data_IF_863039480152
#
_entry.id   IF_863039480152
#
_cell.length_a   1.000
_cell.length_b   1.000
_cell.length_c   1.000
_cell.angle_alpha   90.00
_cell.angle_beta   90.00
_cell.angle_gamma   90.00
#
_symmetry.space_group_name_H-M   'P 1'
#
loop_
_entity.id
_entity.type
_entity.pdbx_description
1 polymer ?
#
# COMPACT_ATOMS: atom_id res chain seq x y z
N UNK A 1 8.01 10.92 -19.63
CA UNK A 1 8.88 12.05 -20.25
C UNK A 1 8.57 13.04 -19.44
N UNK A 2 9.23 14.02 -19.49
CA UNK A 2 9.49 15.34 -18.91
C UNK A 2 9.71 16.39 -19.72
N UNK A 3 8.99 17.59 -20.18
CA UNK A 3 9.52 18.53 -20.78
C UNK A 3 10.14 19.65 -19.70
N UNK A 4 10.99 20.32 -20.52
CA UNK A 4 11.96 21.16 -20.09
C UNK A 4 11.85 22.29 -20.97
N UNK A 5 11.69 23.50 -20.18
CA UNK A 5 11.67 24.44 -21.10
C UNK A 5 12.80 25.80 -20.72
N UNK A 6 13.57 26.05 -21.78
CA UNK A 6 14.43 27.49 -21.26
C UNK A 6 15.05 28.29 -22.86
N UNK A 7 14.93 29.10 -22.48
CA UNK A 7 15.37 30.13 -23.55
C UNK A 7 13.87 29.95 -24.59
N UNK A 8 14.15 29.69 -25.95
CA UNK A 8 13.07 29.74 -27.00
C UNK A 8 12.50 28.75 -27.46
N UNK A 9 12.59 27.67 -26.51
CA UNK A 9 12.71 26.38 -26.53
C UNK A 9 11.77 25.25 -26.02
N UNK A 10 11.43 24.60 -26.34
CA UNK A 10 11.03 23.58 -25.34
C UNK A 10 11.10 22.34 -25.45
N UNK A 11 12.06 21.42 -25.03
CA UNK A 11 12.61 20.13 -24.90
C UNK A 11 12.27 19.15 -24.56
N UNK A 12 12.25 17.89 -24.94
CA UNK A 12 11.93 16.31 -24.30
C UNK A 12 13.05 15.58 -23.78
N UNK A 13 12.67 14.95 -22.27
CA UNK A 13 13.79 13.96 -21.48
C UNK A 13 12.52 12.81 -21.78
N UNK A 14 13.27 11.95 -21.91
CA UNK A 14 13.08 10.41 -21.34
C UNK A 14 13.55 9.80 -20.72
N UNK A 15 12.83 9.02 -19.35
CA UNK A 15 13.53 8.50 -18.61
C UNK A 15 12.89 7.14 -18.42
N UNK A 16 13.83 5.81 -18.34
CA UNK A 16 13.09 4.92 -17.60
C UNK A 16 13.72 3.71 -17.12
N UNK A 17 13.22 3.15 -16.30
CA UNK A 17 13.65 2.25 -14.96
C UNK A 17 13.27 1.10 -14.70
N UNK A 18 13.68 0.15 -13.75
CA UNK A 18 13.22 -1.10 -13.58
C UNK A 18 13.31 -1.03 -12.20
N UNK A 19 12.75 -1.95 -11.12
CA UNK A 19 12.62 -2.24 -9.74
C UNK A 19 11.86 -3.27 -9.67
N UNK A 20 12.34 -3.73 -8.28
CA UNK A 20 11.70 -5.12 -8.04
C UNK A 20 11.36 -4.72 -6.26
N UNK A 21 10.94 -5.86 -5.78
CA UNK A 21 10.10 -5.85 -4.69
C UNK A 21 10.08 -7.27 -3.69
N UNK A 22 10.67 -7.16 -2.67
CA UNK A 22 10.08 -8.51 -1.98
C UNK A 22 9.51 -8.08 -0.32
N UNK A 23 8.48 -8.81 0.03
CA UNK A 23 7.35 -8.64 0.75
C UNK A 23 6.94 -9.94 1.56
N UNK A 24 7.29 -9.92 3.28
CA UNK A 24 6.51 -10.70 3.73
C UNK A 24 5.68 -10.40 4.94
N UNK A 25 4.98 -10.87 5.24
CA UNK A 25 3.48 -10.49 6.38
C UNK A 25 3.48 -11.74 7.19
N UNK A 26 3.09 -11.97 8.50
CA UNK A 26 2.78 -12.82 9.62
C UNK A 26 1.50 -12.18 9.77
N UNK A 27 0.39 -13.11 10.36
CA UNK A 27 -0.91 -12.85 11.11
C UNK A 27 -0.92 -14.09 12.04
N UNK A 28 -0.97 -13.76 13.04
CA UNK A 28 -1.67 -14.68 14.30
C UNK A 28 -3.12 -13.95 14.43
N UNK A 29 -4.07 -15.20 14.40
CA UNK A 29 -5.56 -14.67 14.75
C UNK A 29 -5.92 -15.44 15.65
N UNK A 30 -6.48 -15.41 16.78
CA UNK A 30 -7.03 -16.42 17.43
C UNK A 30 -8.79 -16.51 17.62
N UNK A 31 -9.53 -17.34 17.70
CA UNK A 31 -11.16 -17.29 17.10
C UNK A 31 -11.81 -17.90 18.66
N UNK A 32 -12.25 -16.53 19.36
CA UNK A 32 -13.21 -16.47 20.00
C UNK A 32 -15.11 -16.36 20.01
N UNK A 33 -15.45 -17.50 19.69
CA UNK A 33 -16.89 -17.90 20.10
C UNK A 33 -17.53 -16.93 20.72
N UNK A 34 -18.52 -15.99 19.95
CA UNK A 34 -19.41 -14.84 21.22
C UNK A 34 -20.56 -15.71 21.56
N UNK A 35 -21.12 -16.71 20.90
CA UNK A 35 -22.43 -17.50 20.77
C UNK A 35 -22.63 -18.85 20.79
N UNK A 36 -23.20 -19.49 21.29
CA UNK A 36 -23.34 -21.19 21.45
C UNK A 36 -23.01 -21.78 20.08
N UNK A 37 -23.83 -21.39 19.05
CA UNK A 37 -23.79 -21.57 17.72
C UNK A 37 -22.29 -21.10 17.24
N UNK A 38 -21.70 -20.61 17.82
CA UNK A 38 -20.56 -20.19 16.61
C UNK A 38 -20.81 -19.20 15.33
N UNK A 39 -21.78 -18.87 15.30
CA UNK A 39 -22.22 -17.93 14.41
C UNK A 39 -21.24 -16.20 14.02
N UNK A 40 -21.14 -15.57 15.44
CA UNK A 40 -20.48 -14.59 15.41
C UNK A 40 -18.97 -14.76 16.66
N UNK A 41 -17.95 -14.57 15.48
CA UNK A 41 -16.62 -15.06 16.48
C UNK A 41 -15.77 -13.48 16.19
N UNK A 42 -15.05 -12.96 17.63
CA UNK A 42 -14.35 -12.21 17.54
C UNK A 42 -12.83 -12.63 17.17
N UNK A 43 -11.93 -12.19 16.89
CA UNK A 43 -10.78 -12.53 16.75
C UNK A 43 -9.30 -11.23 16.71
N UNK A 44 -8.94 -11.65 18.31
CA UNK A 44 -7.95 -10.85 18.46
C UNK A 44 -6.60 -10.98 17.05
N UNK A 45 -5.86 -9.97 16.71
CA UNK A 45 -4.87 -10.14 15.98
C UNK A 45 -4.09 -9.17 16.01
N UNK A 46 -2.74 -10.31 15.62
CA UNK A 46 -1.45 -9.48 15.14
C UNK A 46 -0.86 -9.90 13.69
N UNK A 47 -0.24 -8.69 13.74
CA UNK A 47 0.31 -9.08 12.10
C UNK A 47 1.47 -8.35 12.27
N UNK A 48 2.73 -8.57 11.57
CA UNK A 48 3.98 -8.24 11.49
C UNK A 48 4.32 -8.04 9.77
N UNK A 49 4.90 -7.33 8.97
CA UNK A 49 4.98 -7.03 8.10
C UNK A 49 6.39 -6.47 7.58
N UNK A 50 7.45 -6.90 6.73
CA UNK A 50 8.31 -5.92 5.88
C UNK A 50 7.74 -5.92 4.72
N UNK A 51 8.66 -4.76 4.02
CA UNK A 51 8.83 -4.67 1.98
C UNK A 51 9.67 -3.76 1.90
N UNK A 52 10.89 -4.26 1.09
CA UNK A 52 12.04 -3.93 0.45
C UNK A 52 10.83 -3.58 -0.80
N UNK A 53 12.00 -2.54 -1.29
CA UNK A 53 11.56 -1.94 -2.91
C UNK A 53 12.66 -1.09 -2.87
N UNK A 54 13.21 -1.67 -4.11
CA UNK A 54 14.07 -1.08 -5.22
C UNK A 54 13.98 -0.72 -6.33
N UNK A 55 14.68 0.78 -6.69
CA UNK A 55 14.58 0.87 -8.30
C UNK A 55 15.77 1.11 -8.63
N UNK A 56 16.52 0.55 -10.08
CA UNK A 56 17.39 1.16 -10.62
C UNK A 56 17.44 2.59 -10.90
N UNK A 57 18.76 3.02 -10.52
CA UNK A 57 19.33 4.17 -11.49
C UNK A 57 18.75 4.43 -12.80
N UNK A 58 18.68 5.66 -13.22
CA UNK A 58 18.61 5.87 -14.47
C UNK A 58 19.03 7.24 -14.95
N UNK A 59 19.22 7.34 -16.29
CA UNK A 59 19.67 8.75 -17.28
C UNK A 59 18.73 9.38 -18.00
N UNK A 60 17.75 10.20 -18.00
CA UNK A 60 17.01 10.60 -19.61
C UNK A 60 18.01 10.95 -20.29
N UNK A 61 17.31 11.14 -20.97
CA UNK A 61 17.88 10.99 -22.80
C UNK A 61 16.78 12.30 -23.74
N UNK A 62 17.05 12.73 -24.88
CA UNK A 62 16.03 13.25 -25.70
C UNK A 62 16.87 14.61 -25.77
N UNK A 63 16.09 15.55 -26.66
CA UNK A 63 16.19 16.71 -26.77
C UNK A 63 16.68 17.38 -25.53
N UNK A 64 16.03 17.17 -24.36
CA UNK A 64 16.82 18.25 -23.39
C UNK A 64 18.81 18.20 -22.84
N UNK A 65 19.31 17.06 -24.00
CA UNK A 65 20.64 17.13 -23.56
C UNK A 65 21.31 17.10 -22.33
N UNK A 66 21.77 18.30 -21.94
CA UNK A 66 22.46 18.61 -20.52
C UNK A 66 21.74 18.79 -19.66
N UNK A 67 20.57 19.13 -19.72
CA UNK A 67 19.54 19.10 -19.24
C UNK A 67 18.49 18.44 -18.38
N UNK A 68 18.74 17.11 -19.49
CA UNK A 68 18.37 15.73 -18.72
C UNK A 68 19.05 15.62 -17.01
N UNK A 69 17.99 14.74 -16.38
CA UNK A 69 18.14 14.53 -15.17
C UNK A 69 19.26 13.15 -14.82
N UNK A 70 20.08 12.78 -13.72
CA UNK A 70 20.36 11.44 -13.51
C UNK A 70 19.97 11.14 -12.67
N UNK A 71 18.87 9.88 -12.05
CA UNK A 71 18.60 9.64 -10.64
C UNK A 71 19.25 8.46 -10.42
N UNK A 72 19.97 8.65 -9.18
CA UNK A 72 20.57 7.44 -8.45
C UNK A 72 19.64 6.30 -7.86
N UNK A 73 20.10 4.74 -8.18
CA UNK A 73 19.52 3.52 -7.24
C UNK A 73 19.14 4.22 -6.07
N UNK A 74 17.35 3.40 -5.77
CA UNK A 74 16.63 4.18 -4.25
C UNK A 74 16.53 2.28 -4.07
N UNK A 75 16.31 2.60 -2.58
CA UNK A 75 15.95 1.60 -2.11
C UNK A 75 15.30 1.76 -0.69
N UNK A 76 14.01 1.19 -0.29
CA UNK A 76 13.01 1.76 0.47
C UNK A 76 12.56 0.30 1.20
N UNK A 77 12.92 0.19 2.78
CA UNK A 77 12.09 -0.74 3.63
C UNK A 77 11.84 0.04 4.51
N UNK A 78 10.32 -0.58 4.15
CA UNK A 78 9.17 -0.78 5.35
C UNK A 78 9.00 -1.75 6.28
N UNK A 79 9.02 -1.79 7.28
CA UNK A 79 8.26 -2.49 8.46
C UNK A 79 7.19 -2.40 8.71
N UNK A 80 6.50 -3.23 9.46
CA UNK A 80 5.01 -2.26 10.22
C UNK A 80 4.49 -3.95 11.03
N UNK A 81 4.30 -3.17 12.47
CA UNK A 81 3.20 -4.36 13.34
C UNK A 81 2.19 -3.62 13.30
N UNK A 82 1.11 -4.35 13.38
CA UNK A 82 -0.43 -3.94 14.04
C UNK A 82 -0.88 -4.74 15.18
N UNK A 83 -1.86 -4.18 15.50
CA UNK A 83 -2.64 -4.88 16.67
C UNK A 83 -3.96 -4.69 16.44
N UNK A 84 -5.19 -5.51 16.26
CA UNK A 84 -6.30 -5.45 16.10
C UNK A 84 -7.40 -6.86 16.77
N UNK A 85 -8.58 -6.14 16.17
CA UNK A 85 -9.85 -6.97 16.17
C UNK A 85 -10.69 -7.16 14.91
N UNK A 86 -10.83 -8.69 14.73
CA UNK A 86 -11.89 -8.66 13.79
C UNK A 86 -13.24 -9.37 14.11
N UNK A 87 -14.10 -8.72 14.40
CA UNK A 87 -15.51 -9.51 14.36
C UNK A 87 -16.34 -9.73 13.45
N UNK A 88 -16.33 -11.07 12.68
CA UNK A 88 -17.05 -11.54 12.12
C UNK A 88 -18.66 -12.48 11.91
N UNK A 89 -19.88 -12.74 11.52
CA UNK A 89 -21.22 -12.91 11.32
C UNK A 89 -21.69 -13.26 10.66
N UNK A 90 -22.52 -14.55 10.67
CA UNK A 90 -23.68 -14.67 10.03
C UNK A 90 -24.80 -13.45 9.91
N UNK A 91 -24.97 -13.03 8.67
CA UNK A 91 -26.03 -11.96 8.49
C UNK A 91 -27.20 -13.03 7.99
N UNK A 92 -28.31 -13.18 8.78
CA UNK A 92 -29.30 -14.36 8.82
C UNK A 92 -30.54 -13.88 7.74
N UNK A 93 -29.57 -13.12 6.55
CA UNK A 93 -30.33 -12.23 5.19
C UNK A 93 -30.28 -13.33 4.09
N UNK A 94 -31.23 -14.02 3.30
CA UNK A 94 -30.87 -14.65 2.67
C UNK A 94 -30.65 -13.85 1.39
N UNK A 95 -29.19 -13.85 1.19
CA UNK A 95 -28.64 -12.67 -0.36
C UNK A 95 -28.43 -14.36 -0.93
N UNK A 96 -29.12 -14.39 -2.29
CA UNK A 96 -28.93 -15.33 -3.07
C UNK A 96 -29.60 -16.87 -3.16
N UNK A 97 -30.18 -16.66 -1.88
CA UNK A 97 -30.83 -18.69 -1.04
C UNK A 97 -29.60 -18.90 -0.13
N UNK A 98 -28.73 -17.76 0.21
CA UNK A 98 -27.65 -18.45 1.16
C UNK A 98 -27.10 -17.31 1.94
N UNK A 99 -26.85 -17.57 3.21
CA UNK A 99 -26.42 -17.05 4.36
C UNK A 99 -25.16 -15.95 4.13
N UNK A 100 -25.06 -14.37 4.36
CA UNK A 100 -23.96 -13.88 3.73
C UNK A 100 -22.92 -13.62 4.90
N UNK A 101 -21.54 -13.68 5.37
CA UNK A 101 -20.60 -13.43 6.35
C UNK A 101 -20.28 -12.04 6.03
N UNK A 102 -20.97 -11.17 7.47
CA UNK A 102 -20.41 -10.16 7.27
C UNK A 102 -19.24 -10.11 8.16
N UNK A 103 -18.31 -8.69 8.02
CA UNK A 103 -17.11 -8.61 8.95
C UNK A 103 -16.69 -7.13 9.48
N UNK A 104 -16.41 -6.79 10.30
CA UNK A 104 -15.73 -5.56 10.64
C UNK A 104 -13.98 -5.49 11.31
N UNK A 105 -13.46 -4.93 11.05
CA UNK A 105 -11.96 -4.75 11.66
C UNK A 105 -11.73 -3.35 11.69
N UNK A 106 -10.48 -3.29 13.07
CA UNK A 106 -10.88 -2.27 13.25
C UNK A 106 -8.68 -3.09 13.64
N UNK A 107 -7.78 -1.95 13.41
CA UNK A 107 -6.27 -2.24 13.78
C UNK A 107 -5.67 -0.83 14.16
N UNK A 108 -4.97 -1.19 14.95
CA UNK A 108 -4.05 -0.02 14.80
C UNK A 108 -2.32 -0.30 14.27
N UNK A 109 -1.82 0.40 13.64
CA UNK A 109 -0.29 -0.08 13.55
C UNK A 109 0.66 0.84 13.96
N UNK A 110 2.13 0.36 13.81
CA UNK A 110 3.17 0.93 13.73
C UNK A 110 3.81 0.61 12.93
N UNK A 111 4.57 2.11 12.37
CA UNK A 111 5.38 1.47 11.09
C UNK A 111 7.24 2.26 11.62
N UNK A 112 7.70 1.26 10.52
CA UNK A 112 8.97 1.29 11.39
C UNK A 112 10.16 1.65 9.99
N UNK A 113 11.12 1.54 10.34
CA UNK A 113 12.10 1.69 9.16
C UNK A 113 12.15 3.61 7.91
N UNK A 114 12.00 2.78 6.75
CA UNK A 114 11.76 4.22 6.09
C UNK A 114 10.36 4.66 5.92
N UNK A 115 10.32 5.41 6.52
CA UNK A 115 8.89 6.11 6.18
C UNK A 115 8.78 7.80 5.01
N UNK A 116 9.84 7.97 4.20
CA UNK A 116 9.86 8.75 3.59
C UNK A 116 10.77 8.59 2.03
N UNK A 117 10.25 8.42 0.82
CA UNK A 117 11.62 7.94 -0.15
C UNK A 117 11.96 9.42 -0.33
N UNK A 118 13.22 8.64 -0.74
CA UNK A 118 14.47 9.55 -0.86
C UNK A 118 15.39 8.87 -2.10
N UNK A 119 15.53 9.95 -3.11
CA UNK A 119 16.29 10.09 -4.16
C UNK A 119 17.44 11.05 -4.41
N UNK A 120 18.60 10.39 -5.10
CA UNK A 120 19.56 11.50 -4.70
C UNK A 120 19.30 11.93 -6.94
N UNK A 121 19.30 12.65 -6.99
CA UNK A 121 19.16 13.34 -8.46
C UNK A 121 20.05 14.49 -8.54
N UNK A 122 20.50 14.47 -9.99
CA UNK A 122 21.67 15.34 -10.43
C UNK A 122 21.45 15.94 -12.20
N UNK A 123 21.91 16.88 -13.00
CA UNK A 123 21.58 16.66 -14.06
C UNK A 123 23.05 16.47 -14.97
N UNK A 124 23.11 16.01 -16.13
CA UNK A 124 23.62 15.18 -16.89
C UNK A 124 24.80 16.32 -16.95
N UNK A 125 24.70 17.74 -17.09
CA UNK A 125 25.80 18.73 -17.17
C UNK A 125 27.23 18.34 -15.85
N UNK A 126 26.48 18.30 -15.02
CA UNK A 126 27.51 17.75 -13.95
C UNK A 126 27.11 16.59 -13.10
N UNK A 127 27.38 15.25 -13.53
CA UNK A 127 27.34 14.31 -12.93
C UNK A 127 27.41 13.78 -11.54
N UNK A 128 28.84 14.37 -11.24
CA UNK A 128 29.26 14.59 -9.90
C UNK A 128 28.79 15.07 -8.88
N UNK A 129 27.50 16.12 -9.15
CA UNK A 129 26.88 16.70 -8.18
C UNK A 129 25.32 16.35 -8.23
N UNK A 130 24.71 15.88 -7.35
CA UNK A 130 23.41 15.30 -6.58
C UNK A 130 22.98 15.71 -5.38
N UNK A 131 21.77 16.14 -5.35
CA UNK A 131 21.29 16.29 -3.94
C UNK A 131 20.09 15.45 -4.37
N UNK A 132 19.37 14.88 -2.80
CA UNK A 132 18.69 14.21 -1.99
C UNK A 132 17.35 15.23 -2.58
N UNK A 133 16.37 14.25 -3.27
CA UNK A 133 14.77 14.73 -3.30
C UNK A 133 14.11 14.05 -2.37
N UNK A 134 13.12 14.69 -1.56
CA UNK A 134 12.87 14.01 -0.65
C UNK A 134 10.93 13.58 -0.92
N UNK A 135 10.23 12.44 -1.23
CA UNK A 135 8.90 12.13 -0.53
C UNK A 135 8.02 12.72 0.27
N UNK A 136 7.41 13.11 0.62
CA UNK A 136 6.27 13.16 1.41
C UNK A 136 6.66 12.19 3.07
N UNK A 137 6.62 12.91 3.93
CA UNK A 137 6.52 12.06 4.88
C UNK A 137 5.59 11.67 5.87
N UNK A 138 5.49 10.92 6.29
CA UNK A 138 3.83 10.04 6.04
C UNK A 138 4.07 9.91 8.13
N UNK A 139 3.14 9.94 8.97
CA UNK A 139 2.83 9.37 9.94
C UNK A 139 3.28 8.01 10.17
N UNK A 140 3.59 7.42 11.76
CA UNK A 140 4.26 6.26 11.56
C UNK A 140 3.39 5.15 12.51
N UNK A 141 2.10 6.35 12.51
CA UNK A 141 0.86 5.23 13.18
C UNK A 141 -0.40 5.84 12.49
N UNK A 142 -0.87 4.30 12.35
CA UNK A 142 -1.92 4.55 11.43
C UNK A 142 -3.00 3.53 11.74
N UNK A 143 -4.60 4.10 12.05
CA UNK A 143 -5.84 3.75 12.28
C UNK A 143 -6.14 3.09 11.24
N UNK A 144 -7.01 1.79 11.39
CA UNK A 144 -7.43 1.06 10.11
C UNK A 144 -8.66 0.61 10.39
N UNK A 145 -9.50 1.13 9.50
CA UNK A 145 -11.14 0.56 9.94
C UNK A 145 -11.35 -0.17 8.75
N UNK A 146 -11.77 -1.44 8.59
CA UNK A 146 -12.83 -1.77 7.36
C UNK A 146 -13.78 -3.01 7.78
N UNK A 147 -14.73 -2.81 6.78
CA UNK A 147 -15.96 -3.96 6.42
C UNK A 147 -16.25 -4.67 5.36
N UNK A 148 -16.27 -5.76 5.72
CA UNK A 148 -16.65 -6.95 4.89
C UNK A 148 -17.83 -7.68 4.41
N UNK A 149 -18.16 -8.04 3.24
CA UNK A 149 -19.11 -8.76 3.24
C UNK A 149 -18.65 -10.08 1.85
N UNK A 150 -19.21 -11.39 2.46
CA UNK A 150 -18.88 -12.30 1.57
C UNK A 150 -20.16 -13.15 1.47
N UNK A 151 -20.66 -13.74 0.45
CA UNK A 151 -22.03 -14.30 -0.16
C UNK A 151 -21.58 -15.67 -1.19
N UNK A 152 -21.35 -16.64 -0.53
CA UNK A 152 -21.78 -18.02 -1.45
C UNK A 152 -22.02 -18.00 -2.34
N UNK A 153 -22.04 -18.06 -3.85
CA UNK A 153 -22.38 -18.26 -4.91
C UNK A 153 -22.25 -19.62 -5.37
N UNK A 154 -23.22 -20.81 -6.02
CA UNK A 154 -23.42 -21.81 -6.19
C UNK A 154 -22.70 -22.38 -5.49
N UNK A 155 -21.70 -24.02 -5.78
CA UNK A 155 -21.00 -24.67 -4.81
C UNK A 155 -20.04 -24.52 -4.73
N UNK A 156 -18.91 -23.70 -5.04
CA UNK A 156 -17.66 -23.52 -5.18
C UNK A 156 -17.07 -21.81 -5.36
N UNK A 157 -18.07 -20.81 -5.71
CA UNK A 157 -17.70 -19.48 -5.62
C UNK A 157 -18.02 -18.85 -4.35
N UNK A 158 -18.05 -17.25 -4.14
CA UNK A 158 -18.09 -16.72 -3.14
C UNK A 158 -17.58 -15.13 -3.92
N UNK A 159 -18.84 -14.36 -3.75
CA UNK A 159 -19.28 -13.41 -4.12
C UNK A 159 -18.44 -12.42 -2.76
N UNK A 160 -17.64 -11.25 -2.77
CA UNK A 160 -17.31 -10.44 -1.73
C UNK A 160 -17.10 -8.90 -2.06
N UNK A 161 -17.17 -8.31 -0.98
CA UNK A 161 -17.20 -6.64 -1.33
C UNK A 161 -16.61 -6.33 0.08
N UNK A 162 -15.39 -5.42 -0.16
CA UNK A 162 -14.82 -5.09 1.23
C UNK A 162 -14.33 -3.59 0.93
N UNK A 163 -14.38 -2.71 2.26
CA UNK A 163 -13.67 -1.77 2.30
C UNK A 163 -13.18 -1.64 2.93
N UNK A 164 -11.96 -0.13 3.25
CA UNK A 164 -10.90 -0.31 4.14
C UNK A 164 -10.64 0.95 3.94
N UNK A 165 -10.35 1.65 5.31
CA UNK A 165 -9.75 2.98 5.68
C UNK A 165 -8.65 3.03 6.25
N UNK A 166 -7.65 3.89 6.21
CA UNK A 166 -6.27 4.02 6.79
C UNK A 166 -6.44 5.26 6.73
N UNK A 167 -5.88 5.55 8.34
CA UNK A 167 -6.26 6.96 8.79
C UNK A 167 -4.49 7.66 9.64
N UNK A 168 -3.93 8.19 9.30
CA UNK A 168 -2.62 8.59 9.58
C UNK A 168 -2.14 10.38 9.91
N UNK A 169 -1.39 10.32 10.37
CA UNK A 169 -0.84 11.80 10.39
C UNK A 169 -0.57 12.53 8.85
N UNK A 170 -0.82 13.30 8.33
CA UNK A 170 -0.26 13.67 7.09
C UNK A 170 -0.83 12.94 5.95
N UNK A 171 -1.19 11.69 5.72
CA UNK A 171 -2.08 11.03 5.23
C UNK A 171 -3.50 10.24 4.92
N UNK A 172 -4.62 10.37 4.49
CA UNK A 172 -5.95 9.55 4.92
C UNK A 172 -5.66 8.63 3.25
N UNK A 173 -6.08 7.12 3.18
CA UNK A 173 -6.56 6.34 1.93
C UNK A 173 -8.07 5.82 2.28
N UNK A 174 -9.03 6.05 1.26
CA UNK A 174 -10.19 4.88 1.54
C UNK A 174 -10.15 3.88 0.36
N UNK A 175 -9.61 2.36 0.30
CA UNK A 175 -9.77 1.66 -0.72
C UNK A 175 -11.21 0.59 -0.35
N UNK A 176 -11.49 0.24 -1.81
CA UNK A 176 -12.71 -0.92 -1.97
C UNK A 176 -12.55 -1.82 -3.07
N UNK A 177 -12.79 -2.96 -2.54
CA UNK A 177 -12.92 -3.89 -3.68
C UNK A 177 -13.74 -4.71 -3.81
N UNK A 178 -14.36 -5.38 -5.00
CA UNK A 178 -15.33 -6.45 -4.84
C UNK A 178 -14.41 -7.44 -5.82
N UNK A 179 -15.09 -9.38 -5.86
CA UNK A 179 -14.26 -9.99 -6.12
C UNK A 179 -15.04 -11.27 -6.34
N UNK A 180 -15.09 -12.14 -6.88
CA UNK A 180 -15.68 -13.25 -7.37
C UNK A 180 -14.82 -14.53 -7.53
#
# INVERSE_FOLDING_TARGET
TRTVDYGSGSYQAHGSTTGSGFGAMYELAYDIALNEDKSVILQPLFNASIVTTRMDGYSESGSAGNAGLRVEDQELTTAAVAVGARLSGLMGSNVFGREALGEIRVNVSQDMGDRRGQANVGFLADPSYTRPVYGAKVGSTAFQAGVGLSVPVGTQGVIFVDGNADIRSGSSSINGSIGY
#
